data_IF_458087063356
#
_entry.id   IF_458087063356
#
_cell.length_a   1.000
_cell.length_b   1.000
_cell.length_c   1.000
_cell.angle_alpha   90.00
_cell.angle_beta   90.00
_cell.angle_gamma   90.00
#
_symmetry.space_group_name_H-M   'P 1'
#
loop_
_entity.id
_entity.type
_entity.pdbx_description
1 polymer ?
#
# COMPACT_ATOMS: atom_id res chain seq x y z
N UNK A 1 -2.71 -31.32 15.65
CA UNK A 1 -3.98 -29.94 15.20
C UNK A 1 -3.51 -30.02 13.93
N UNK A 2 -4.58 -30.54 12.93
CA UNK A 2 -4.06 -30.77 11.67
C UNK A 2 -4.69 -29.32 11.41
N UNK A 3 -3.74 -28.64 10.62
CA UNK A 3 -4.67 -27.16 10.29
C UNK A 3 -5.47 -26.98 9.35
N UNK A 4 -6.49 -26.86 9.47
CA UNK A 4 -7.16 -26.97 8.23
C UNK A 4 -7.95 -26.23 7.52
N UNK A 5 -6.76 -25.27 7.59
CA UNK A 5 -6.47 -23.67 6.52
C UNK A 5 -5.20 -24.49 5.61
N UNK A 6 -4.33 -25.39 5.51
CA UNK A 6 -3.74 -26.30 5.12
C UNK A 6 -4.48 -27.21 3.60
N UNK A 7 -5.84 -26.84 3.46
CA UNK A 7 -6.30 -27.69 2.64
C UNK A 7 -7.17 -26.08 1.45
N UNK A 8 -7.56 -26.47 0.24
CA UNK A 8 -7.72 -25.75 -0.53
C UNK A 8 -9.51 -26.38 -0.11
N UNK A 9 -10.07 -24.98 -0.54
CA UNK A 9 -11.92 -25.49 -0.18
C UNK A 9 -12.94 -24.91 -1.73
N UNK A 10 -13.75 -25.83 -2.03
CA UNK A 10 -14.51 -25.32 -2.74
C UNK A 10 -15.53 -23.96 -2.60
N UNK A 11 -16.55 -23.25 -3.38
CA UNK A 11 -17.38 -22.64 -2.42
C UNK A 11 -18.20 -22.45 -1.35
N UNK A 12 -18.30 -23.99 -1.18
CA UNK A 12 -19.15 -24.17 -0.31
C UNK A 12 -18.61 -24.56 1.34
N UNK A 13 -16.92 -24.44 1.05
CA UNK A 13 -16.24 -24.15 1.90
C UNK A 13 -15.67 -25.99 2.48
N UNK A 14 -16.22 -27.14 1.61
CA UNK A 14 -15.79 -28.15 1.64
C UNK A 14 -14.26 -28.38 1.15
N UNK A 15 -13.43 -29.17 1.56
CA UNK A 15 -12.04 -29.60 1.81
C UNK A 15 -11.98 -30.36 0.12
N UNK A 16 -11.34 -29.84 -0.61
CA UNK A 16 -10.90 -30.32 -1.85
C UNK A 16 -9.17 -30.97 -1.56
N UNK A 17 -9.54 -32.80 -1.86
CA UNK A 17 -8.50 -33.43 -1.56
C UNK A 17 -7.44 -33.25 -2.91
N UNK A 18 -6.17 -33.21 -2.60
CA UNK A 18 -4.84 -32.85 -3.73
C UNK A 18 -5.49 -31.93 -5.00
N UNK A 19 -5.82 -30.73 -4.32
CA UNK A 19 -6.03 -29.71 -5.01
C UNK A 19 -4.71 -29.13 -5.10
N UNK A 20 -4.25 -28.16 -5.93
CA UNK A 20 -2.92 -27.27 -6.42
C UNK A 20 -3.58 -26.16 -6.91
N UNK A 21 -2.85 -25.09 -6.62
CA UNK A 21 -3.60 -23.54 -7.58
C UNK A 21 -2.43 -23.76 -8.36
N UNK A 22 -3.30 -23.59 -9.53
CA UNK A 22 -2.75 -23.09 -11.26
C UNK A 22 -2.73 -21.66 -11.85
N UNK A 23 -1.29 -21.18 -11.69
CA UNK A 23 -1.80 -19.99 -12.60
C UNK A 23 -0.75 -19.76 -13.52
N UNK A 24 -1.16 -19.20 -14.09
CA UNK A 24 0.13 -18.27 -15.41
C UNK A 24 0.43 -17.38 -14.71
N UNK A 25 1.79 -16.61 -15.28
CA UNK A 25 2.36 -15.56 -14.36
C UNK A 25 2.06 -14.14 -15.11
N UNK A 26 1.75 -14.69 -16.38
CA UNK A 26 1.39 -13.57 -17.67
C UNK A 26 -0.16 -12.79 -17.23
N UNK A 27 -0.94 -13.46 -16.50
CA UNK A 27 -2.00 -13.19 -16.14
C UNK A 27 -2.46 -12.10 -15.26
N UNK A 28 -1.18 -12.13 -14.42
CA UNK A 28 -0.88 -10.82 -13.59
C UNK A 28 0.12 -9.33 -13.81
N UNK A 29 0.58 -9.58 -15.16
CA UNK A 29 1.04 -8.52 -15.50
C UNK A 29 0.06 -7.92 -16.40
N UNK A 30 0.70 -6.32 -16.85
CA UNK A 30 0.36 -5.94 -18.22
C UNK A 30 0.82 -6.38 -19.69
N UNK A 31 0.22 -6.34 -20.75
CA UNK A 31 1.15 -6.39 -22.18
C UNK A 31 2.31 -6.08 -22.05
N UNK A 32 2.69 -4.56 -21.78
CA UNK A 32 4.33 -4.18 -21.78
C UNK A 32 5.26 -5.25 -20.65
N UNK A 33 4.88 -5.68 -19.62
CA UNK A 33 5.16 -6.40 -18.43
C UNK A 33 5.70 -7.91 -19.04
N UNK A 34 5.00 -8.84 -19.68
CA UNK A 34 4.95 -9.83 -20.36
C UNK A 34 5.30 -10.11 -22.10
N UNK A 35 5.86 -8.95 -22.53
CA UNK A 35 6.13 -9.11 -24.03
C UNK A 35 7.21 -9.37 -23.88
N UNK A 36 7.61 -10.20 -24.88
CA UNK A 36 8.77 -11.03 -25.10
C UNK A 36 9.51 -11.64 -23.50
N UNK A 37 8.21 -12.21 -22.76
CA UNK A 37 8.62 -13.45 -22.20
C UNK A 37 8.11 -14.26 -21.76
N UNK A 38 8.78 -15.23 -22.29
CA UNK A 38 7.68 -16.75 -23.34
C UNK A 38 7.49 -17.24 -21.75
N UNK A 39 8.42 -17.21 -20.84
CA UNK A 39 8.86 -18.13 -19.44
C UNK A 39 7.36 -17.34 -18.52
N UNK A 40 6.99 -16.11 -18.23
CA UNK A 40 5.64 -16.40 -17.90
C UNK A 40 4.41 -16.62 -18.40
N UNK A 41 4.46 -17.02 -19.49
CA UNK A 41 3.68 -18.33 -19.80
C UNK A 41 3.54 -19.29 -19.79
N UNK A 42 4.22 -20.08 -18.87
CA UNK A 42 5.02 -21.09 -18.25
C UNK A 42 3.58 -21.10 -17.19
N UNK A 43 3.10 -22.40 -16.65
CA UNK A 43 1.89 -22.92 -15.96
C UNK A 43 2.50 -23.13 -14.43
N UNK A 44 2.65 -22.27 -13.34
CA UNK A 44 2.98 -22.10 -12.13
C UNK A 44 1.91 -23.16 -10.88
N UNK A 45 2.40 -24.72 -11.04
CA UNK A 45 1.34 -25.11 -9.88
C UNK A 45 2.29 -25.54 -8.48
N UNK A 46 1.22 -23.95 -7.40
CA UNK A 46 1.42 -24.27 -5.84
C UNK A 46 0.42 -25.49 -5.38
N UNK A 47 1.07 -26.30 -4.06
CA UNK A 47 0.09 -26.97 -2.97
C UNK A 47 -0.26 -26.46 -2.52
N UNK A 48 -1.37 -26.58 -1.51
CA UNK A 48 -1.71 -26.05 -0.34
C UNK A 48 -0.52 -25.67 0.83
N UNK A 49 0.12 -26.45 0.72
CA UNK A 49 1.89 -26.04 1.63
C UNK A 49 2.44 -25.12 1.28
N UNK A 50 2.61 -25.57 -0.01
CA UNK A 50 3.66 -24.28 -0.46
C UNK A 50 2.99 -22.65 -0.84
N UNK A 51 1.65 -22.86 -0.50
CA UNK A 51 1.13 -21.51 -0.72
C UNK A 51 1.15 -20.85 0.96
N UNK A 52 0.93 -21.84 1.73
CA UNK A 52 0.63 -21.37 3.16
C UNK A 52 1.93 -21.18 3.81
N UNK A 53 3.14 -21.63 3.13
CA UNK A 53 4.62 -21.12 3.53
C UNK A 53 5.37 -19.92 2.43
N UNK A 54 4.83 -19.27 1.16
CA UNK A 54 4.65 -18.22 1.49
C UNK A 54 4.44 -17.05 1.80
N UNK A 55 2.79 -17.24 2.55
CA UNK A 55 2.17 -16.36 2.76
C UNK A 55 3.01 -16.18 4.22
N UNK A 56 2.99 -16.94 4.69
CA UNK A 56 3.75 -16.92 6.09
C UNK A 56 4.82 -16.05 6.16
N UNK A 57 5.78 -16.08 5.34
CA UNK A 57 7.33 -16.05 4.57
C UNK A 57 6.85 -14.09 4.46
N UNK A 58 5.61 -13.84 4.03
CA UNK A 58 5.35 -12.42 3.17
C UNK A 58 4.54 -11.67 4.11
N UNK A 59 4.01 -12.13 5.37
CA UNK A 59 3.61 -12.09 6.85
C UNK A 59 5.10 -11.65 7.64
N UNK A 60 5.84 -12.11 7.80
CA UNK A 60 7.21 -12.18 8.40
C UNK A 60 7.68 -10.59 7.96
N UNK A 61 8.14 -10.84 6.45
CA UNK A 61 8.90 -9.48 5.76
C UNK A 61 7.76 -8.44 5.84
N UNK A 62 6.42 -8.61 5.94
CA UNK A 62 5.64 -7.15 5.93
C UNK A 62 5.45 -6.53 7.50
N UNK A 63 5.30 -7.90 8.52
CA UNK A 63 6.01 -7.58 9.82
C UNK A 63 7.35 -6.16 9.99
N UNK A 64 8.09 -6.85 9.38
CA UNK A 64 9.69 -6.50 9.44
C UNK A 64 9.47 -4.70 8.68
N UNK A 65 9.37 -4.77 7.73
CA UNK A 65 8.43 -3.47 7.17
C UNK A 65 7.83 -2.57 7.68
N UNK A 66 6.49 -3.02 8.44
CA UNK A 66 5.73 -1.94 9.70
C UNK A 66 6.43 -1.69 10.51
N UNK A 67 7.16 -2.18 10.88
CA UNK A 67 8.05 -1.74 12.62
C UNK A 67 9.38 -1.36 11.78
N UNK A 68 9.62 -0.62 10.43
CA UNK A 68 10.97 -0.30 10.20
C UNK A 68 9.78 1.24 9.89
N UNK A 69 8.50 0.95 9.56
CA UNK A 69 7.70 2.81 8.75
C UNK A 69 8.56 3.84 9.71
N UNK A 70 9.16 3.66 10.99
CA UNK A 70 9.77 4.54 12.06
C UNK A 70 11.42 4.98 11.54
N UNK A 71 11.26 5.38 10.59
CA UNK A 71 12.69 4.89 9.45
C UNK A 71 14.01 5.97 10.39
N UNK A 72 14.88 5.03 11.40
CA UNK A 72 15.67 5.76 11.76
C UNK A 72 16.71 6.53 10.80
N UNK A 73 16.27 7.46 10.33
CA UNK A 73 17.51 8.19 9.37
C UNK A 73 18.91 7.34 10.05
N UNK A 74 19.77 7.23 8.72
CA UNK A 74 20.98 6.55 9.21
C UNK A 74 22.15 7.77 9.27
N UNK A 75 21.50 8.36 10.67
CA UNK A 75 22.48 9.53 11.31
C UNK A 75 23.55 9.48 11.63
N UNK A 76 24.60 9.68 10.78
CA UNK A 76 26.00 9.23 11.30
C UNK A 76 26.17 9.64 12.85
N UNK A 77 27.15 8.42 12.94
CA UNK A 77 27.20 9.12 14.93
C UNK A 77 28.26 10.23 14.40
N UNK A 78 27.33 11.43 15.46
CA UNK A 78 27.94 12.84 15.21
C UNK A 78 27.68 13.76 14.02
N UNK A 79 26.83 13.55 13.31
CA UNK A 79 25.88 14.49 12.35
C UNK A 79 24.68 14.97 12.94
N UNK A 80 25.79 16.25 13.30
CA UNK A 80 24.85 17.37 13.96
C UNK A 80 23.88 18.64 13.02
N UNK A 81 23.08 18.58 13.21
CA UNK A 81 22.14 19.04 12.45
C UNK A 81 22.46 20.75 11.84
N UNK A 82 22.55 21.20 10.82
CA UNK A 82 22.97 22.57 10.38
C UNK A 82 22.51 23.35 11.17
N UNK A 83 23.24 24.76 11.83
CA UNK A 83 22.52 26.04 12.77
C UNK A 83 21.89 26.72 11.25
N UNK A 84 20.54 27.12 12.18
CA UNK A 84 20.04 27.92 10.86
C UNK A 84 20.52 29.36 10.95
N UNK A 85 20.38 29.82 9.95
CA UNK A 85 21.06 31.21 9.77
C UNK A 85 20.12 32.19 11.18
N UNK A 86 18.77 31.84 10.35
CA UNK A 86 17.87 32.49 11.61
C UNK A 86 16.32 31.66 11.58
N UNK A 87 15.57 31.82 12.38
CA UNK A 87 14.73 31.33 12.78
C UNK A 87 13.50 32.24 12.02
N UNK A 88 12.58 31.90 11.43
CA UNK A 88 11.81 32.68 10.93
C UNK A 88 10.68 33.33 11.61
N UNK A 89 10.68 34.71 11.81
CA UNK A 89 9.50 35.24 12.85
C UNK A 89 8.68 34.42 13.28
N UNK A 90 8.08 34.47 14.46
CA UNK A 90 7.18 34.07 15.41
C UNK A 90 5.79 35.15 15.03
N UNK A 91 5.36 35.20 14.27
CA UNK A 91 4.10 36.75 14.23
C UNK A 91 2.56 35.77 14.62
N UNK A 92 2.95 36.05 15.55
CA UNK A 92 1.71 35.98 16.60
C UNK A 92 1.32 37.59 16.65
N UNK A 93 0.19 37.38 15.68
CA UNK A 93 -0.65 38.53 15.69
C UNK A 93 -1.75 39.00 16.99
N UNK A 94 -0.66 40.12 17.71
CA UNK A 94 -0.55 40.99 19.14
C UNK A 94 -1.77 41.56 18.66
N UNK A 95 -3.25 41.29 18.60
CA UNK A 95 -4.57 41.95 19.06
C UNK A 95 -5.95 40.87 19.43
N UNK A 96 -5.64 40.92 20.48
CA UNK A 96 -7.13 40.08 20.96
C UNK A 96 -7.14 39.40 22.07
N UNK A 97 -7.24 39.91 23.00
CA UNK A 97 -7.41 39.52 24.83
C UNK A 97 -8.50 38.83 25.41
N UNK A 98 -8.71 38.20 25.07
CA UNK A 98 -10.09 37.19 25.91
C UNK A 98 -9.72 35.79 26.13
N UNK A 99 -10.24 35.38 27.33
CA UNK A 99 -9.74 34.09 27.07
C UNK A 99 -10.75 32.70 27.19
N UNK A 100 -9.68 31.28 26.70
CA UNK A 100 -10.52 30.12 26.66
C UNK A 100 -9.44 29.13 26.65
N UNK A 101 -9.65 28.31 27.94
CA UNK A 101 -8.98 26.79 28.15
C UNK A 101 -9.60 26.25 26.67
N UNK A 102 -8.60 25.08 26.08
CA UNK A 102 -8.76 24.33 25.38
C UNK A 102 -9.82 24.94 23.92
N UNK A 103 -8.90 25.47 22.82
CA UNK A 103 -9.74 25.37 21.47
C UNK A 103 -8.58 24.41 20.95
N UNK A 104 -8.94 23.92 19.74
CA UNK A 104 -10.59 24.24 18.53
C UNK A 104 -10.11 22.80 17.84
N UNK A 105 -11.28 22.38 17.70
CA UNK A 105 -11.94 21.23 16.32
C UNK A 105 -12.26 22.88 15.51
N UNK A 106 -12.08 22.26 14.38
CA UNK A 106 -13.16 23.20 13.04
C UNK A 106 -12.08 24.11 12.21
N UNK A 107 -10.69 23.54 11.56
CA UNK A 107 -10.79 24.47 10.02
C UNK A 107 -10.84 23.14 8.77
N UNK A 108 -11.86 22.80 8.92
CA UNK A 108 -12.04 21.80 7.50
C UNK A 108 -12.27 22.80 6.07
N UNK A 109 -11.13 22.62 5.61
CA UNK A 109 -11.17 24.03 4.22
C UNK A 109 -10.61 23.43 3.11
N UNK A 110 -11.06 22.41 2.18
CA UNK A 110 -10.99 22.43 0.55
C UNK A 110 -10.35 22.43 0.02
N UNK A 111 -9.53 21.17 -0.69
CA UNK A 111 -9.57 20.81 -1.92
C UNK A 111 -9.37 21.92 -2.82
N UNK A 112 -8.29 22.41 -3.45
CA UNK A 112 -8.19 22.45 -4.90
C UNK A 112 -7.63 21.89 -5.57
N UNK A 113 -8.43 21.27 -6.31
CA UNK A 113 -7.74 19.90 -7.52
C UNK A 113 -8.22 20.72 -8.57
N UNK A 114 -7.21 20.74 -9.88
CA UNK A 114 -7.11 21.25 -11.08
C UNK A 114 -7.19 20.60 -11.75
N UNK A 115 -7.87 19.34 -11.43
CA UNK A 115 -8.09 18.01 -12.69
C UNK A 115 -9.07 18.28 -13.31
N UNK A 116 -9.09 18.55 -14.25
CA UNK A 116 -10.01 18.23 -16.10
C UNK A 116 -9.75 16.72 -16.35
N UNK A 117 -11.01 16.18 -16.41
CA UNK A 117 -11.12 14.99 -17.33
C UNK A 117 -11.58 15.43 -18.86
N UNK A 118 -11.09 15.04 -19.73
CA UNK A 118 -10.82 15.16 -21.03
C UNK A 118 -11.83 14.31 -21.29
N UNK A 119 -13.54 14.03 -21.31
CA UNK A 119 -14.12 12.98 -22.14
C UNK A 119 -15.20 13.72 -23.20
N UNK A 120 -14.98 13.46 -24.42
CA UNK A 120 -15.43 13.89 -25.16
C UNK A 120 -16.31 12.92 -25.56
N UNK A 121 -17.51 12.73 -25.03
CA UNK A 121 -18.38 11.48 -25.67
C UNK A 121 -19.91 12.28 -26.13
N UNK A 122 -20.14 12.99 -27.58
CA UNK A 122 -21.05 13.20 -27.86
C UNK A 122 -21.33 12.12 -29.48
N UNK A 123 -22.15 11.15 -28.82
CA UNK A 123 -22.86 10.38 -29.92
C UNK A 123 -24.05 11.04 -30.22
N UNK A 124 -24.36 11.64 -31.09
CA UNK A 124 -25.68 12.51 -31.90
C UNK A 124 -26.13 11.34 -32.79
N UNK A 125 -27.23 10.78 -32.78
CA UNK A 125 -27.85 9.87 -33.77
C UNK A 125 -29.15 11.32 -34.42
N UNK A 126 -29.26 11.97 -34.96
CA UNK A 126 -30.46 11.82 -35.87
C UNK A 126 -30.24 12.84 -37.32
#
# INVERSE_FOLDING_TARGET
MLMDWKVFRTSDGHPLKEAALRLMLKDFGTEDSTRGRPELSQEVTISSEQLCCFLLEAEVRQEGYARRVGSKNNVLPGAKKRRRSETPPDHLSSDESIPRAAGRDSKRGRLDSDYSPSSLSTISDN
#
